data_IF_748945510610
#
_entry.id   IF_748945510610
#
_cell.length_a   1.000
_cell.length_b   1.000
_cell.length_c   1.000
_cell.angle_alpha   90.00
_cell.angle_beta   90.00
_cell.angle_gamma   90.00
#
_symmetry.space_group_name_H-M   'P 1'
#
loop_
_entity.id
_entity.type
_entity.pdbx_description
1 polymer ?
#
# COMPACT_ATOMS: atom_id res chain seq x y z
N UNK A 1 -8.99 -54.10 19.61
CA UNK A 1 -8.90 -53.99 18.17
C UNK A 1 -8.84 -53.09 17.46
N UNK A 2 -9.55 -52.10 17.57
CA UNK A 2 -9.71 -50.74 16.84
C UNK A 2 -8.74 -50.33 17.07
N UNK A 3 -7.96 -49.32 18.23
CA UNK A 3 -6.83 -48.83 18.53
C UNK A 3 -5.15 -48.95 17.86
N UNK A 4 -5.16 -50.12 17.23
CA UNK A 4 -4.05 -50.83 16.58
C UNK A 4 -4.19 -50.86 15.19
N UNK A 5 -5.30 -50.53 14.75
CA UNK A 5 -5.67 -50.47 12.97
C UNK A 5 -5.47 -48.74 13.08
N UNK A 6 -5.70 -47.70 13.82
CA UNK A 6 -5.07 -46.46 13.77
C UNK A 6 -4.11 -46.15 13.81
N UNK A 7 -2.98 -47.07 14.60
CA UNK A 7 -1.93 -46.79 14.75
C UNK A 7 -1.17 -47.04 13.39
N UNK A 8 -1.15 -48.34 13.17
CA UNK A 8 -0.88 -48.66 12.02
C UNK A 8 -1.11 -47.56 10.65
N UNK A 9 -2.14 -47.01 10.30
CA UNK A 9 -2.96 -46.27 9.29
C UNK A 9 -2.10 -44.95 9.19
N UNK A 10 -2.03 -44.70 10.95
CA UNK A 10 -1.16 -43.26 10.84
C UNK A 10 0.23 -43.34 10.44
N UNK A 11 0.73 -44.58 11.06
CA UNK A 11 2.23 -45.02 10.25
C UNK A 11 2.96 -45.40 8.99
N UNK A 12 1.66 -45.73 8.35
CA UNK A 12 1.59 -45.68 6.61
C UNK A 12 1.77 -44.41 6.35
N UNK A 13 0.52 -43.37 6.91
CA UNK A 13 0.91 -42.12 6.01
C UNK A 13 1.84 -41.29 6.41
N UNK A 14 2.64 -41.64 7.36
CA UNK A 14 3.91 -41.05 7.93
C UNK A 14 4.89 -41.47 7.21
N UNK A 15 4.69 -42.50 6.65
CA UNK A 15 5.83 -43.23 6.15
C UNK A 15 5.98 -43.14 4.37
N UNK A 16 4.37 -42.75 4.04
CA UNK A 16 4.09 -41.56 2.60
C UNK A 16 4.73 -40.42 2.27
N UNK A 17 4.30 -39.70 3.61
CA UNK A 17 4.88 -38.42 3.90
C UNK A 17 6.30 -38.27 3.62
N UNK A 18 6.84 -39.13 4.35
CA UNK A 18 8.27 -38.97 4.62
C UNK A 18 9.29 -39.11 3.42
N UNK A 19 8.66 -40.20 2.44
CA UNK A 19 9.04 -40.78 1.18
C UNK A 19 8.89 -40.02 0.16
N UNK A 20 7.69 -39.10 0.19
CA UNK A 20 7.17 -37.83 -0.42
C UNK A 20 7.97 -36.75 -0.71
N UNK A 21 8.80 -36.53 0.90
CA UNK A 21 9.44 -35.09 0.66
C UNK A 21 10.85 -35.62 0.34
N UNK A 22 11.54 -36.65 0.76
CA UNK A 22 12.75 -37.42 0.07
C UNK A 22 12.84 -37.27 -1.44
N UNK A 23 11.76 -37.57 -2.15
CA UNK A 23 11.75 -37.98 -3.21
C UNK A 23 11.71 -36.27 -4.30
N UNK A 24 10.59 -35.49 -3.36
CA UNK A 24 10.59 -33.77 -3.72
C UNK A 24 12.00 -33.26 -3.40
N UNK A 25 12.76 -34.20 -2.34
CA UNK A 25 14.21 -32.99 -2.64
C UNK A 25 15.54 -33.98 -3.32
N UNK A 26 15.33 -35.13 -4.08
CA UNK A 26 15.99 -36.03 -4.96
C UNK A 26 15.72 -35.24 -6.28
N UNK A 27 13.95 -34.56 -6.28
CA UNK A 27 14.33 -34.12 -8.04
C UNK A 27 14.48 -32.60 -7.40
N UNK A 28 14.31 -32.01 -6.72
CA UNK A 28 14.91 -30.40 -6.59
C UNK A 28 16.67 -30.30 -6.83
N UNK A 29 17.16 -30.70 -8.32
CA UNK A 29 18.41 -29.93 -8.15
C UNK A 29 18.15 -28.33 -8.17
N UNK A 30 19.80 -28.02 -7.33
CA UNK A 30 19.82 -26.45 -6.90
C UNK A 30 20.51 -26.00 -8.75
N UNK A 31 19.92 -24.77 -9.34
CA UNK A 31 20.64 -24.47 -10.59
C UNK A 31 21.86 -23.65 -9.89
N UNK A 32 22.87 -23.93 -10.71
CA UNK A 32 23.94 -23.70 -10.48
C UNK A 32 24.24 -21.93 -11.28
N UNK A 33 24.10 -21.01 -11.00
CA UNK A 33 24.48 -19.87 -11.88
C UNK A 33 26.08 -19.79 -12.04
N UNK A 34 26.16 -20.01 -13.27
CA UNK A 34 27.89 -19.89 -13.87
C UNK A 34 27.98 -18.15 -13.63
N UNK A 35 29.28 -17.90 -13.22
CA UNK A 35 30.15 -16.37 -13.31
C UNK A 35 30.80 -16.48 -14.26
N UNK A 36 31.19 -15.42 -14.67
CA UNK A 36 32.08 -15.35 -16.12
C UNK A 36 31.80 -14.92 -17.23
N UNK A 37 31.65 -13.55 -17.38
CA UNK A 37 32.08 -13.20 -18.62
C UNK A 37 32.47 -11.58 -18.43
N UNK A 38 33.56 -11.01 -19.09
CA UNK A 38 34.30 -10.06 -18.24
C UNK A 38 33.90 -8.18 -19.33
N UNK A 39 34.42 -7.27 -19.33
CA UNK A 39 35.10 -6.30 -19.84
C UNK A 39 33.89 -5.00 -19.41
N UNK A 40 34.56 -3.71 -18.66
CA UNK A 40 35.53 -3.54 -19.07
C UNK A 40 35.90 -2.22 -18.03
N UNK A 41 36.97 -2.43 -16.95
CA UNK A 41 37.24 -1.14 -16.30
C UNK A 41 37.37 0.41 -16.79
N UNK A 42 36.56 1.03 -16.30
CA UNK A 42 37.43 2.81 -16.82
C UNK A 42 37.34 3.58 -15.33
N UNK A 43 38.54 4.17 -14.69
CA UNK A 43 38.04 5.39 -13.78
C UNK A 43 39.37 6.35 -13.90
N UNK A 44 39.43 7.12 -13.77
CA UNK A 44 38.68 8.44 -13.80
C UNK A 44 39.54 9.62 -14.26
N UNK A 45 39.05 10.71 -14.58
CA UNK A 45 39.31 12.25 -14.08
C UNK A 45 37.76 13.10 -14.02
N UNK A 46 38.47 14.04 -12.88
CA UNK A 46 37.46 15.21 -12.55
C UNK A 46 37.33 16.19 -13.95
N UNK A 47 36.07 16.60 -13.40
CA UNK A 47 36.18 18.13 -13.29
C UNK A 47 35.05 18.65 -12.39
N UNK A 48 35.22 19.76 -11.44
CA UNK A 48 33.66 20.40 -10.79
C UNK A 48 33.20 21.28 -11.76
N UNK A 49 32.32 20.96 -12.01
CA UNK A 49 31.27 22.64 -12.31
C UNK A 49 29.66 22.56 -12.13
N UNK A 50 28.99 23.15 -10.91
CA UNK A 50 27.40 23.93 -11.05
C UNK A 50 26.23 22.71 -10.76
N UNK A 51 26.04 23.19 -9.23
CA UNK A 51 24.86 23.20 -8.58
C UNK A 51 23.86 24.20 -9.77
N UNK A 52 22.80 23.72 -10.41
CA UNK A 52 21.26 23.83 -10.50
C UNK A 52 20.74 23.11 -11.38
N UNK A 53 19.24 22.35 -10.90
CA UNK A 53 18.99 21.39 -11.28
C UNK A 53 18.58 19.74 -11.28
N UNK A 54 17.33 19.80 -10.43
CA UNK A 54 17.57 18.14 -10.45
C UNK A 54 17.22 17.27 -11.79
N UNK A 55 17.72 17.30 -12.42
CA UNK A 55 17.39 16.55 -13.51
C UNK A 55 16.31 15.06 -13.17
N UNK A 56 15.60 14.80 -13.22
CA UNK A 56 14.73 13.59 -12.89
C UNK A 56 15.83 12.62 -12.95
N UNK A 57 15.84 11.37 -12.66
CA UNK A 57 16.81 10.36 -13.28
C UNK A 57 16.50 9.74 -14.78
N UNK A 58 16.74 9.07 -15.45
CA UNK A 58 15.89 8.87 -16.55
C UNK A 58 15.41 7.52 -16.40
N UNK A 59 15.14 7.07 -15.51
CA UNK A 59 14.37 5.84 -14.83
C UNK A 59 12.73 6.97 -14.28
N UNK A 60 12.90 7.80 -13.54
CA UNK A 60 12.01 8.46 -13.54
C UNK A 60 11.32 9.49 -14.65
N UNK A 61 12.01 9.58 -15.38
CA UNK A 61 11.20 9.74 -16.88
C UNK A 61 10.56 8.91 -17.38
N UNK A 62 10.91 7.87 -17.68
CA UNK A 62 10.33 6.27 -18.17
C UNK A 62 9.06 6.45 -17.28
N UNK A 63 9.22 6.11 -16.19
CA UNK A 63 8.11 5.76 -15.26
C UNK A 63 7.18 6.90 -15.87
N UNK A 64 7.46 7.97 -15.50
CA UNK A 64 6.74 9.46 -15.99
C UNK A 64 5.80 9.24 -17.51
N UNK A 65 6.80 8.99 -18.62
CA UNK A 65 6.33 8.64 -19.85
C UNK A 65 5.44 7.46 -19.95
N UNK A 66 5.56 6.31 -18.99
CA UNK A 66 4.51 4.99 -18.82
C UNK A 66 3.26 5.84 -18.63
N UNK A 67 2.82 6.40 -17.28
CA UNK A 67 1.82 6.64 -16.66
C UNK A 67 0.70 7.68 -17.78
N UNK A 68 1.76 8.93 -18.60
CA UNK A 68 1.58 9.47 -19.48
C UNK A 68 0.47 8.47 -20.61
N UNK A 69 0.90 7.55 -21.39
CA UNK A 69 0.29 6.55 -22.18
C UNK A 69 -0.44 5.86 -21.63
N UNK A 70 -0.52 5.49 -20.01
CA UNK A 70 -1.27 4.60 -19.28
C UNK A 70 -2.79 5.73 -19.57
N UNK A 71 -2.72 6.76 -19.32
CA UNK A 71 -3.86 7.82 -18.84
C UNK A 71 -4.16 8.30 -20.28
N UNK A 72 -3.39 8.28 -21.46
CA UNK A 72 -4.45 8.19 -23.04
C UNK A 72 -4.68 6.75 -23.66
N UNK A 73 -4.36 5.54 -22.75
CA UNK A 73 -5.15 4.32 -22.96
C UNK A 73 -6.49 4.28 -22.21
N UNK A 74 -6.46 4.76 -20.91
CA UNK A 74 -7.56 4.76 -20.26
C UNK A 74 -8.78 5.77 -20.84
N UNK A 75 -8.32 6.46 -21.26
CA UNK A 75 -9.24 7.85 -21.89
C UNK A 75 -9.47 7.77 -23.26
N UNK A 76 -8.90 6.49 -23.95
CA UNK A 76 -9.00 6.13 -25.14
C UNK A 76 -10.29 5.01 -24.93
N UNK A 77 -9.34 4.06 -24.16
CA UNK A 77 -10.28 3.13 -24.18
C UNK A 77 -12.22 2.86 -23.33
N UNK A 78 -11.77 3.89 -22.40
CA UNK A 78 -12.75 4.22 -21.56
C UNK A 78 -14.06 5.00 -22.43
N UNK A 79 -13.38 6.43 -23.50
CA UNK A 79 -13.80 6.81 -24.91
C UNK A 79 -14.50 5.90 -25.46
N UNK A 80 -13.65 4.78 -26.15
CA UNK A 80 -13.65 4.27 -27.56
C UNK A 80 -14.63 2.70 -27.13
N UNK A 81 -14.91 2.24 -26.25
CA UNK A 81 -15.58 1.27 -25.90
C UNK A 81 -16.70 1.69 -25.38
N UNK A 82 -16.85 2.54 -25.23
CA UNK A 82 -18.56 3.15 -24.81
C UNK A 82 -19.46 3.25 -26.03
N UNK A 83 -18.91 3.51 -27.26
CA UNK A 83 -19.79 3.55 -28.26
C UNK A 83 -19.83 2.58 -29.39
N UNK A 84 -18.55 1.55 -28.96
CA UNK A 84 -18.25 0.61 -30.39
C UNK A 84 -19.13 -0.39 -30.13
N UNK A 85 -18.62 -0.98 -28.94
CA UNK A 85 -19.33 -1.81 -29.12
C UNK A 85 -20.46 -2.33 -28.86
N UNK A 86 -21.37 -1.78 -29.54
CA UNK A 86 -23.09 -2.16 -29.30
C UNK A 86 -23.49 -2.59 -28.03
N UNK A 87 -23.44 -2.02 -27.27
CA UNK A 87 -23.94 -2.48 -25.70
C UNK A 87 -25.46 -2.85 -26.25
N UNK A 88 -25.87 -3.75 -26.20
CA UNK A 88 -27.54 -4.26 -26.53
C UNK A 88 -28.01 -4.04 -25.18
N UNK A 89 -28.71 -3.41 -25.54
CA UNK A 89 -29.58 -3.46 -23.94
C UNK A 89 -30.97 -4.92 -24.06
N UNK A 90 -30.04 -5.50 -23.01
CA UNK A 90 -30.46 -7.01 -23.66
C UNK A 90 -29.47 -7.90 -22.47
N UNK A 91 -29.65 -8.55 -21.38
CA UNK A 91 -30.85 -8.89 -20.67
C UNK A 91 -31.43 -8.24 -19.27
N UNK A 92 -32.29 -7.75 -19.64
CA UNK A 92 -32.87 -7.25 -17.90
C UNK A 92 -32.23 -6.84 -16.97
N UNK A 93 -31.64 -5.74 -16.91
CA UNK A 93 -31.41 -5.26 -15.54
C UNK A 93 -30.73 -5.68 -14.38
N UNK A 94 -30.17 -7.10 -14.38
CA UNK A 94 -29.38 -7.33 -13.36
C UNK A 94 -28.09 -6.71 -12.54
N UNK A 95 -28.22 -7.03 -11.35
CA UNK A 95 -27.38 -5.63 -10.26
C UNK A 95 -27.89 -3.88 -10.91
N UNK A 96 -28.70 -3.79 -11.50
CA UNK A 96 -28.82 -1.84 -11.68
C UNK A 96 -29.37 -1.63 -10.39
N UNK A 97 -28.63 -0.43 -10.29
CA UNK A 97 -28.57 0.68 -9.14
C UNK A 97 -27.87 -0.15 -8.24
N UNK A 98 -27.08 -0.94 -8.30
CA UNK A 98 -26.30 -2.39 -7.56
C UNK A 98 -26.38 -2.97 -6.50
N UNK A 99 -28.04 -3.61 -7.09
CA UNK A 99 -29.07 -4.82 -6.06
C UNK A 99 -27.62 -5.66 -6.90
N UNK A 100 -27.86 -6.79 -5.96
CA UNK A 100 -27.41 -8.00 -5.79
C UNK A 100 -28.17 -8.82 -7.05
N UNK A 101 -26.76 -9.17 -7.91
CA UNK A 101 -27.63 -10.17 -9.43
C UNK A 101 -27.06 -11.37 -9.17
N UNK A 102 -28.39 -12.34 -9.42
CA UNK A 102 -28.37 -13.56 -9.57
C UNK A 102 -28.29 -14.08 -10.96
N UNK A 103 -27.80 -15.21 -11.07
CA UNK A 103 -27.68 -16.37 -11.92
C UNK A 103 -29.16 -17.55 -12.18
N UNK A 104 -29.79 -17.89 -12.87
CA UNK A 104 -30.57 -19.29 -12.92
C UNK A 104 -29.44 -20.27 -12.57
N UNK A 105 -31.07 -21.21 -12.51
CA UNK A 105 -29.77 -23.03 -11.77
C UNK A 105 -29.04 -23.43 -12.79
N UNK A 106 -29.47 -23.18 -14.22
CA UNK A 106 -29.11 -23.58 -14.93
C UNK A 106 -27.88 -22.96 -15.57
N UNK A 107 -27.71 -21.50 -15.07
CA UNK A 107 -26.73 -20.53 -15.29
C UNK A 107 -25.45 -20.70 -14.09
N UNK A 108 -25.98 -21.38 -12.98
CA UNK A 108 -24.76 -21.48 -11.93
C UNK A 108 -24.08 -22.98 -12.07
N UNK A 109 -24.92 -23.80 -12.74
CA UNK A 109 -24.35 -24.89 -13.13
C UNK A 109 -22.72 -24.61 -14.14
N UNK A 110 -22.85 -23.38 -15.02
CA UNK A 110 -22.08 -23.07 -16.31
C UNK A 110 -20.72 -22.13 -15.34
N UNK A 111 -21.11 -21.14 -13.94
CA UNK A 111 -20.52 -20.30 -13.42
C UNK A 111 -19.59 -21.21 -12.76
N UNK A 112 -19.81 -22.44 -12.42
CA UNK A 112 -18.84 -23.71 -11.75
C UNK A 112 -17.26 -23.51 -12.19
N UNK A 113 -16.12 -23.05 -11.55
CA UNK A 113 -14.52 -23.08 -12.02
C UNK A 113 -14.05 -21.75 -11.78
N UNK A 114 -14.53 -20.95 -13.00
CA UNK A 114 -14.21 -19.50 -13.23
C UNK A 114 -13.52 -18.66 -11.71
N UNK A 115 -14.26 -19.18 -10.63
CA UNK A 115 -14.19 -18.56 -9.90
C UNK A 115 -13.49 -18.85 -8.89
N UNK A 116 -12.86 -20.16 -9.27
CA UNK A 116 -11.64 -20.24 -8.40
C UNK A 116 -10.29 -19.65 -9.12
N UNK A 117 -10.67 -19.36 -10.96
CA UNK A 117 -9.86 -19.13 -11.73
C UNK A 117 -9.05 -17.62 -11.57
N UNK A 118 -10.10 -16.78 -10.90
CA UNK A 118 -10.39 -15.32 -11.10
C UNK A 118 -11.02 -14.77 -9.66
N UNK A 119 -11.25 -15.31 -8.41
CA UNK A 119 -11.38 -14.94 -6.97
C UNK A 119 -12.83 -14.35 -7.16
N UNK A 120 -13.43 -14.13 -8.51
CA UNK A 120 -14.72 -14.08 -8.34
C UNK A 120 -16.09 -14.03 -9.11
N UNK A 121 -17.22 -14.27 -9.16
CA UNK A 121 -18.06 -14.65 -10.02
C UNK A 121 -17.89 -13.83 -11.85
N UNK A 122 -17.10 -14.55 -12.17
CA UNK A 122 -16.91 -13.75 -13.36
C UNK A 122 -17.83 -14.05 -14.80
N UNK A 123 -18.18 -15.19 -14.41
CA UNK A 123 -19.55 -15.51 -15.37
C UNK A 123 -20.66 -14.84 -15.00
N UNK A 124 -21.00 -14.42 -13.81
CA UNK A 124 -21.95 -13.79 -13.42
C UNK A 124 -21.75 -12.04 -13.86
N UNK A 125 -20.58 -11.66 -13.69
CA UNK A 125 -20.37 -10.83 -14.22
C UNK A 125 -20.09 -9.81 -16.01
N UNK A 126 -20.07 -11.16 -16.26
CA UNK A 126 -20.27 -10.99 -17.84
C UNK A 126 -21.65 -10.84 -18.21
N UNK A 127 -23.07 -10.80 -17.82
CA UNK A 127 -24.02 -10.75 -17.70
C UNK A 127 -24.91 -9.38 -17.15
N UNK A 128 -23.28 -8.53 -16.71
CA UNK A 128 -24.44 -7.33 -15.90
C UNK A 128 -23.61 -6.33 -16.96
N UNK A 129 -24.80 -5.32 -17.28
CA UNK A 129 -24.39 -4.35 -18.36
C UNK A 129 -22.91 -3.86 -17.63
N UNK A 130 -21.83 -2.90 -18.12
CA UNK A 130 -20.97 -2.29 -18.15
C UNK A 130 -21.51 -0.75 -17.83
N UNK A 131 -22.61 -0.28 -18.56
CA UNK A 131 -23.15 1.09 -18.38
C UNK A 131 -24.15 1.22 -17.01
N UNK A 132 -24.20 -0.24 -15.64
CA UNK A 132 -25.27 -0.24 -15.04
C UNK A 132 -24.74 0.99 -14.16
N UNK A 133 -26.36 1.03 -13.45
CA UNK A 133 -26.37 1.89 -12.94
C UNK A 133 -25.94 1.81 -11.23
N UNK A 134 -25.58 2.53 -10.14
CA UNK A 134 -25.20 2.39 -8.78
C UNK A 134 -25.66 3.78 -8.24
N UNK A 135 -25.35 2.82 -6.94
CA UNK A 135 -26.25 4.00 -5.80
C UNK A 135 -25.04 4.80 -5.83
N UNK A 136 -25.40 6.42 -5.04
CA UNK A 136 -24.69 7.38 -4.85
C UNK A 136 -24.97 7.57 -3.57
N UNK A 137 -23.35 7.10 -2.83
CA UNK A 137 -23.40 7.31 -1.12
C UNK A 137 -22.63 8.32 -1.17
N UNK A 138 -22.47 9.27 -1.42
CA UNK A 138 -21.36 10.63 -1.14
C UNK A 138 -22.69 11.15 -0.31
N UNK A 139 -21.67 12.31 0.20
CA UNK A 139 -22.95 13.37 0.93
C UNK A 139 -23.53 14.64 0.18
N UNK A 140 -24.18 14.80 0.44
CA UNK A 140 -24.98 16.24 -0.24
C UNK A 140 -24.31 17.78 -0.34
N UNK A 141 -23.36 16.89 0.63
CA UNK A 141 -22.31 18.37 0.54
C UNK A 141 -20.53 18.08 0.50
N UNK A 142 -20.84 17.12 -0.81
CA UNK A 142 -19.37 16.36 -1.14
C UNK A 142 -18.66 17.27 -2.03
N UNK A 143 -17.43 18.19 -1.55
CA UNK A 143 -16.96 18.94 -2.30
C UNK A 143 -15.70 18.14 -3.84
N UNK A 144 -15.59 18.49 -4.75
CA UNK A 144 -14.93 18.04 -5.82
C UNK A 144 -13.35 17.37 -5.18
N UNK A 145 -13.32 15.98 -5.61
CA UNK A 145 -11.63 15.61 -5.31
C UNK A 145 -10.69 16.84 -5.74
N UNK A 146 -11.14 17.49 -6.98
CA UNK A 146 -9.90 18.08 -8.07
C UNK A 146 -9.55 19.31 -7.13
N UNK A 147 -10.86 20.00 -6.29
CA UNK A 147 -10.60 21.41 -5.60
C UNK A 147 -9.69 21.17 -4.53
N UNK A 148 -9.47 20.36 -3.92
CA UNK A 148 -8.81 19.70 -3.19
C UNK A 148 -6.98 19.97 -3.54
N UNK A 149 -7.02 19.39 -4.71
CA UNK A 149 -5.42 19.23 -4.81
C UNK A 149 -5.62 20.69 -5.85
N UNK A 150 -6.35 21.62 -5.86
CA UNK A 150 -6.02 22.65 -6.74
C UNK A 150 -5.66 23.65 -5.57
N UNK A 151 -6.51 23.92 -4.43
CA UNK A 151 -6.04 24.71 -3.09
C UNK A 151 -4.41 23.58 -2.71
N UNK A 152 -3.69 22.81 -2.83
CA UNK A 152 -3.02 22.43 -2.59
C UNK A 152 -2.34 21.25 -3.02
N UNK A 153 -1.12 21.21 -4.36
CA UNK A 153 -0.90 20.30 -5.01
C UNK A 153 -0.22 19.09 -4.54
N UNK A 154 0.35 19.45 -2.99
CA UNK A 154 0.51 18.60 -2.26
C UNK A 154 0.07 17.38 -1.64
N UNK A 155 -1.10 17.48 -1.39
CA UNK A 155 -2.38 16.67 -1.06
C UNK A 155 -2.18 15.73 -2.03
N UNK A 156 -2.62 14.36 -1.25
CA UNK A 156 -2.76 13.11 -1.90
C UNK A 156 -3.72 12.45 -1.32
N UNK A 157 -5.38 12.01 -2.06
CA UNK A 157 -6.24 11.92 -2.02
C UNK A 157 -6.85 10.22 -1.77
N UNK A 158 -7.03 9.72 -0.70
CA UNK A 158 -7.66 8.83 -0.89
C UNK A 158 -9.29 8.43 -0.82
N UNK A 159 -9.64 7.90 -2.20
CA UNK A 159 -11.28 7.87 -1.97
C UNK A 159 -12.19 7.24 -0.67
N UNK A 160 -13.01 6.91 -0.47
CA UNK A 160 -13.81 6.00 0.34
C UNK A 160 -13.91 5.03 -0.45
N UNK A 161 -14.17 3.96 -0.33
CA UNK A 161 -14.09 2.63 -0.88
C UNK A 161 -14.96 1.66 -0.63
N UNK A 162 -15.95 1.61 -1.47
CA UNK A 162 -16.82 0.79 -0.82
C UNK A 162 -17.28 -0.84 -1.65
N UNK A 163 -17.57 -1.68 -0.92
CA UNK A 163 -17.44 -3.02 -0.96
C UNK A 163 -18.47 -3.41 -2.66
N UNK A 164 -17.65 -4.22 -4.07
CA UNK A 164 -18.54 -5.20 -4.32
C UNK A 164 -18.74 -6.11 -4.11
N UNK A 165 -19.38 -6.99 -3.81
CA UNK A 165 -19.17 -8.69 -3.45
C UNK A 165 -19.07 -9.07 -4.44
N UNK A 166 -17.99 -10.00 -4.47
CA UNK A 166 -17.53 -11.02 -5.72
C UNK A 166 -18.14 -11.72 -5.84
N UNK A 167 -19.44 -12.21 -5.27
CA UNK A 167 -20.64 -13.41 -5.86
C UNK A 167 -22.30 -12.76 -6.53
N UNK A 168 -22.15 -11.62 -6.06
CA UNK A 168 -23.43 -11.21 -6.70
C UNK A 168 -23.18 -9.98 -7.20
N UNK A 169 -22.11 -9.13 -6.83
CA UNK A 169 -21.74 -7.28 -7.59
C UNK A 169 -22.82 -6.60 -6.83
N UNK A 170 -22.99 -6.77 -5.64
CA UNK A 170 -23.75 -6.03 -4.62
C UNK A 170 -23.03 -5.06 -4.53
N UNK A 171 -23.53 -3.66 -5.20
CA UNK A 171 -22.48 -2.65 -4.50
C UNK A 171 -23.03 -2.09 -2.28
N UNK A 172 -22.31 -2.45 -1.47
CA UNK A 172 -22.55 -2.15 -0.46
C UNK A 172 -21.39 -1.21 0.22
N UNK A 173 -22.26 0.34 0.93
CA UNK A 173 -21.52 0.82 1.12
C UNK A 173 -20.32 0.45 2.55
N UNK A 174 -18.98 1.08 2.20
CA UNK A 174 -18.57 0.71 3.19
C UNK A 174 -18.05 2.10 4.20
N UNK A 175 -18.42 1.89 6.00
CA UNK A 175 -17.96 2.87 7.00
C UNK A 175 -16.89 3.50 6.49
N UNK A 176 -17.06 5.06 6.34
CA UNK A 176 -15.64 5.84 6.70
C UNK A 176 -14.54 5.33 7.61
N UNK A 177 -13.24 5.17 7.03
CA UNK A 177 -12.45 4.94 7.98
C UNK A 177 -10.79 5.75 7.76
N UNK A 178 -9.94 5.99 8.59
CA UNK A 178 -8.68 6.48 8.59
C UNK A 178 -8.30 4.84 7.52
N UNK A 179 -7.10 5.09 7.56
CA UNK A 179 -6.08 4.08 7.71
C UNK A 179 -5.08 4.18 8.46
N UNK A 180 -4.31 2.87 8.84
CA UNK A 180 -3.15 3.09 9.66
C UNK A 180 -2.33 2.11 8.96
N UNK A 181 -1.24 0.93 10.11
CA UNK A 181 -0.01 0.16 9.73
C UNK A 181 0.06 -0.54 10.83
N UNK A 182 0.36 -1.68 11.22
CA UNK A 182 0.82 -2.67 12.00
C UNK A 182 2.12 -2.59 12.14
N UNK A 183 2.77 -3.05 13.31
CA UNK A 183 4.53 -2.92 13.20
C UNK A 183 4.82 -3.97 12.43
N UNK A 184 3.76 -5.02 11.79
CA UNK A 184 4.27 -6.06 10.97
C UNK A 184 4.11 -5.48 9.31
N UNK A 185 3.54 -4.23 9.25
CA UNK A 185 3.39 -3.42 8.37
C UNK A 185 2.21 -4.02 7.30
N UNK A 186 1.44 -4.75 7.73
CA UNK A 186 0.05 -4.84 7.44
C UNK A 186 -0.99 -3.08 7.75
N UNK A 187 -1.72 -2.69 6.24
CA UNK A 187 -2.55 -2.25 6.41
C UNK A 187 -4.09 -2.40 7.16
N UNK A 188 -4.35 -1.66 8.17
CA UNK A 188 -5.70 -1.50 8.32
C UNK A 188 -6.48 -0.70 8.75
N UNK A 189 -7.64 -0.69 8.79
CA UNK A 189 -8.89 0.70 9.32
C UNK A 189 -8.91 1.06 10.35
N UNK A 190 -8.72 2.03 10.79
CA UNK A 190 -8.52 2.76 11.89
C UNK A 190 -9.45 4.12 12.14
N UNK A 191 -10.30 3.87 13.46
CA UNK A 191 -11.01 5.22 13.99
C UNK A 191 -10.88 6.48 13.16
N UNK A 192 -11.73 7.37 12.42
CA UNK A 192 -11.38 8.43 12.14
C UNK A 192 -11.44 9.07 13.58
N UNK A 193 -9.90 10.15 13.16
CA UNK A 193 -9.57 11.29 14.20
C UNK A 193 -10.86 11.61 15.66
N UNK A 194 -10.80 12.08 16.68
CA UNK A 194 -11.51 12.48 16.94
C UNK A 194 -12.03 13.87 17.03
N UNK A 195 -11.87 14.28 16.45
CA UNK A 195 -12.60 16.23 15.83
C UNK A 195 -13.02 15.65 14.77
N UNK A 196 -12.90 14.90 13.52
CA UNK A 196 -13.93 14.44 12.59
C UNK A 196 -15.36 14.17 13.17
N UNK A 197 -14.80 13.27 14.38
CA UNK A 197 -16.08 12.54 14.58
C UNK A 197 -17.33 14.05 15.49
N UNK A 198 -15.94 14.66 16.11
CA UNK A 198 -16.61 15.84 16.73
C UNK A 198 -17.45 16.76 16.05
N UNK A 199 -16.93 17.04 14.61
CA UNK A 199 -17.42 17.99 13.52
C UNK A 199 -18.71 17.40 13.00
N UNK A 200 -19.03 16.40 12.84
CA UNK A 200 -20.67 15.48 12.66
C UNK A 200 -20.67 15.73 11.20
N UNK A 201 -19.94 15.93 10.36
CA UNK A 201 -19.77 15.84 9.03
C UNK A 201 -19.31 15.24 7.91
N UNK A 202 -20.00 13.94 7.56
CA UNK A 202 -19.10 13.26 6.32
C UNK A 202 -18.33 13.25 5.54
N UNK A 203 -18.85 14.75 5.06
CA UNK A 203 -18.09 15.17 3.88
C UNK A 203 -16.63 15.55 3.75
N UNK A 204 -16.52 16.00 5.26
CA UNK A 204 -15.35 16.45 5.77
C UNK A 204 -14.23 15.30 5.14
N UNK A 205 -12.96 15.60 4.88
CA UNK A 205 -12.06 14.62 4.75
C UNK A 205 -11.34 14.01 5.82
N UNK A 206 -11.05 12.64 5.84
CA UNK A 206 -10.78 12.42 7.07
C UNK A 206 -9.27 12.36 6.94
N UNK A 207 -8.50 12.52 8.10
CA UNK A 207 -7.06 12.97 7.98
C UNK A 207 -6.04 11.31 8.21
N UNK A 208 -5.31 10.86 7.40
CA UNK A 208 -4.90 9.64 7.96
C UNK A 208 -3.61 9.20 7.57
N UNK A 209 -2.92 8.71 9.01
CA UNK A 209 -1.51 8.72 8.80
C UNK A 209 -0.85 7.39 7.87
N UNK A 210 -1.57 7.08 7.32
CA UNK A 210 -1.63 6.09 6.16
C UNK A 210 -2.29 5.82 4.83
N UNK A 211 -1.58 5.53 3.69
CA UNK A 211 -2.48 5.33 2.82
C UNK A 211 -2.58 3.65 2.31
N UNK A 212 -3.89 3.60 1.65
CA UNK A 212 -4.23 2.11 1.13
C UNK A 212 -4.11 2.37 -0.80
N UNK A 213 -2.93 1.08 -0.79
CA UNK A 213 -1.92 1.33 -2.10
C UNK A 213 -3.26 1.55 -3.47
N UNK A 214 -4.67 1.03 -3.33
CA UNK A 214 -5.42 0.45 -4.56
C UNK A 214 -5.95 1.55 -5.16
N UNK A 215 -6.23 2.88 -4.41
CA UNK A 215 -6.44 3.93 -5.30
C UNK A 215 -6.30 5.56 -4.47
N UNK A 216 -5.65 6.27 -5.29
CA UNK A 216 -5.55 7.40 -4.71
C UNK A 216 -5.52 8.43 -5.88
N UNK A 217 -5.66 9.86 -5.15
CA UNK A 217 -5.26 10.93 -6.51
C UNK A 217 -4.01 12.04 -6.05
N UNK A 218 -3.48 12.21 -7.08
CA UNK A 218 -2.19 13.26 -6.91
C UNK A 218 -1.78 13.71 -7.52
N UNK A 219 -1.25 14.88 -7.58
CA UNK A 219 -0.93 15.75 -8.28
C UNK A 219 -0.08 15.54 -9.35
N UNK A 220 0.62 15.09 -10.51
CA UNK A 220 1.74 14.50 -11.33
C UNK A 220 2.57 14.73 -11.18
N UNK A 221 3.28 16.31 -11.05
CA UNK A 221 4.26 16.74 -11.07
C UNK A 221 4.95 16.53 -9.39
N UNK A 222 4.14 16.90 -8.45
CA UNK A 222 4.30 16.02 -7.23
C UNK A 222 4.30 14.81 -7.09
N UNK A 223 3.74 13.91 -7.36
CA UNK A 223 4.68 12.27 -7.37
C UNK A 223 5.45 11.98 -8.55
N UNK A 224 6.28 12.94 -9.19
CA UNK A 224 7.48 13.12 -9.44
C UNK A 224 8.45 13.54 -8.60
N UNK A 225 7.80 14.71 -8.09
CA UNK A 225 9.19 15.33 -6.98
C UNK A 225 9.32 14.27 -5.59
N UNK A 226 8.20 13.75 -5.31
CA UNK A 226 8.31 12.83 -4.03
C UNK A 226 9.01 11.31 -5.08
N UNK A 227 9.61 11.34 -5.76
CA UNK A 227 9.97 9.85 -6.15
C UNK A 227 9.26 9.01 -6.68
N UNK A 228 7.97 9.08 -7.33
CA UNK A 228 7.06 7.76 -7.74
C UNK A 228 7.28 6.72 -6.64
N UNK A 229 7.08 5.55 -7.35
CA UNK A 229 7.16 4.27 -6.24
C UNK A 229 8.28 3.96 -6.41
N UNK A 230 9.29 3.38 -5.50
CA UNK A 230 10.39 2.61 -5.20
C UNK A 230 10.81 1.74 -6.33
N UNK A 231 11.56 2.11 -7.18
CA UNK A 231 11.81 1.08 -8.63
C UNK A 231 12.51 -0.65 -7.89
N UNK A 232 13.05 -0.54 -6.77
CA UNK A 232 13.46 -2.03 -6.34
C UNK A 232 12.11 -2.87 -6.14
N UNK A 233 11.07 -1.93 -5.57
CA UNK A 233 9.67 -3.03 -5.29
C UNK A 233 9.74 -3.86 -6.65
N UNK A 234 9.35 -5.31 -6.27
CA UNK A 234 8.18 -6.29 -6.78
C UNK A 234 7.32 -6.66 -6.87
N UNK A 235 6.74 -6.89 -7.95
CA UNK A 235 5.31 -7.41 -8.03
C UNK A 235 4.21 -6.66 -7.33
N UNK A 236 4.27 -6.81 -5.80
CA UNK A 236 3.15 -6.40 -4.64
C UNK A 236 3.58 -6.66 -3.35
N UNK A 237 3.18 -5.30 -2.33
CA UNK A 237 3.03 -5.29 -1.17
C UNK A 237 4.13 -4.21 -0.83
N UNK A 238 3.64 -3.54 0.23
CA UNK A 238 4.41 -2.48 0.55
C UNK A 238 4.68 -1.00 0.27
N UNK A 239 4.19 -0.87 -1.38
CA UNK A 239 4.03 0.13 -2.23
C UNK A 239 3.70 1.37 -1.80
N UNK A 240 2.04 0.80 -0.95
CA UNK A 240 1.53 2.04 -0.11
C UNK A 240 1.89 2.30 1.08
N UNK A 241 2.75 1.53 1.70
CA UNK A 241 3.86 1.46 3.51
C UNK A 241 4.69 2.88 2.88
N UNK A 242 5.74 2.24 1.75
CA UNK A 242 6.61 3.50 1.20
C UNK A 242 6.07 4.61 0.72
N UNK A 243 5.48 4.55 -0.49
CA UNK A 243 4.36 5.89 -0.21
C UNK A 243 3.95 6.75 0.41
N UNK A 244 3.36 5.97 1.40
CA UNK A 244 2.65 6.37 3.06
C UNK A 244 3.76 7.31 3.53
N UNK A 245 5.33 6.46 4.03
CA UNK A 245 6.26 6.90 4.55
C UNK A 245 6.92 7.97 3.79
N UNK A 246 7.41 7.79 2.62
CA UNK A 246 7.71 8.78 1.63
C UNK A 246 6.77 10.32 1.79
N UNK A 247 5.82 10.55 2.20
CA UNK A 247 5.23 11.97 2.93
C UNK A 247 5.28 11.98 4.19
N UNK A 248 5.81 11.66 4.78
CA UNK A 248 6.42 11.51 6.50
C UNK A 248 7.59 12.93 6.31
N UNK A 249 7.46 13.74 7.26
CA UNK A 249 8.10 14.56 7.67
C UNK A 249 9.17 14.85 8.69
N UNK A 250 10.38 14.88 8.34
CA UNK A 250 11.53 15.14 9.43
C UNK A 250 11.97 16.54 9.23
N UNK A 251 12.01 17.35 10.53
CA UNK A 251 12.05 18.52 10.88
C UNK A 251 13.51 18.52 11.07
N UNK A 252 14.48 20.00 11.02
CA UNK A 252 15.60 20.69 11.57
C UNK A 252 16.06 19.92 12.75
N UNK A 253 14.83 20.26 13.74
CA UNK A 253 15.33 20.50 14.94
C UNK A 253 15.03 19.11 15.85
N UNK A 254 14.89 17.83 14.85
CA UNK A 254 15.04 16.05 14.84
C UNK A 254 13.90 15.47 15.32
N UNK A 255 12.68 15.94 14.38
CA UNK A 255 11.73 15.35 15.12
C UNK A 255 11.32 15.02 13.84
N UNK A 256 11.16 13.28 14.14
CA UNK A 256 10.67 12.28 13.04
C UNK A 256 8.77 12.38 13.47
N UNK A 257 8.08 13.25 11.85
CA UNK A 257 6.78 13.17 12.02
C UNK A 257 5.80 11.82 11.15
N UNK A 258 5.42 11.13 11.59
CA UNK A 258 4.57 9.93 10.89
C UNK A 258 3.33 10.07 11.31
N UNK A 259 2.81 11.05 10.33
CA UNK A 259 1.09 11.21 10.22
C UNK A 259 0.85 11.96 8.67
N UNK A 260 -1.03 12.36 8.84
CA UNK A 260 -1.40 12.33 7.50
C UNK A 260 -0.68 14.11 6.75
N UNK A 261 -1.29 13.38 5.65
CA UNK A 261 -1.16 14.76 4.53
C UNK A 261 -1.84 16.23 4.88
N UNK A 262 -1.86 16.82 5.69
CA UNK A 262 -1.87 18.13 5.68
C UNK A 262 -0.35 19.25 5.95
N UNK A 263 -0.49 20.17 5.50
CA UNK A 263 0.64 21.42 6.44
C UNK A 263 0.46 21.41 8.01
N UNK A 264 1.11 20.74 7.99
CA UNK A 264 0.88 20.65 10.02
C UNK A 264 1.42 22.54 10.64
N UNK A 265 0.88 23.03 9.92
CA UNK A 265 1.48 24.47 10.33
C UNK A 265 0.08 24.77 11.06
N UNK A 266 -1.21 24.27 11.24
CA UNK A 266 -2.02 24.84 11.46
C UNK A 266 -3.25 23.81 12.58
N UNK A 267 -2.64 22.26 12.70
CA UNK A 267 -3.39 21.65 13.17
C UNK A 267 -2.79 20.80 14.67
N UNK A 268 -3.62 20.61 15.67
CA UNK A 268 -2.91 19.64 16.72
C UNK A 268 -2.82 18.25 16.96
N UNK A 269 -2.92 17.43 15.98
CA UNK A 269 -3.34 16.26 15.41
C UNK A 269 -1.82 16.00 14.91
N UNK A 270 -0.74 16.10 15.52
CA UNK A 270 0.80 15.82 15.21
C UNK A 270 1.12 14.40 16.25
N UNK A 271 1.26 13.41 15.20
CA UNK A 271 1.73 12.23 15.74
C UNK A 271 3.48 12.09 15.76
N UNK A 272 4.32 11.68 16.79
CA UNK A 272 5.38 11.16 16.75
C UNK A 272 5.79 9.78 16.88
N UNK A 273 7.33 9.96 16.29
CA UNK A 273 7.47 8.33 16.04
C UNK A 273 8.54 8.66 18.17
N UNK A 274 8.32 7.45 18.90
CA UNK A 274 8.46 7.84 19.92
C UNK A 274 9.21 6.41 20.74
N UNK A 275 10.39 6.46 21.26
CA UNK A 275 11.17 5.38 22.04
C UNK A 275 11.14 5.92 22.89
N UNK A 276 9.83 5.13 24.24
CA UNK A 276 10.05 5.61 25.73
C UNK A 276 10.95 4.26 26.53
N UNK A 277 12.20 4.02 26.22
CA UNK A 277 12.97 2.56 26.70
C UNK A 277 12.39 1.42 27.05
N UNK A 278 11.14 1.34 26.98
CA UNK A 278 10.43 0.18 27.52
C UNK A 278 9.95 -0.96 26.66
N UNK A 279 9.46 -0.04 25.38
CA UNK A 279 9.10 -1.02 24.37
C UNK A 279 9.96 -1.62 23.47
N UNK A 280 9.86 -2.70 23.32
CA UNK A 280 10.98 -3.43 21.83
C UNK A 280 10.17 -2.81 20.58
N UNK A 281 9.24 -2.62 20.30
CA UNK A 281 8.24 -1.42 19.54
C UNK A 281 8.52 -0.21 19.61
N UNK A 282 8.65 0.51 18.15
CA UNK A 282 8.24 2.24 18.13
C UNK A 282 6.94 2.16 18.73
N UNK A 283 6.37 3.17 19.17
CA UNK A 283 5.49 3.58 18.71
C UNK A 283 5.11 5.25 18.67
N UNK A 284 3.52 5.17 18.06
CA UNK A 284 2.96 6.02 17.28
C UNK A 284 2.45 7.36 18.40
N UNK A 285 2.33 8.34 19.08
CA UNK A 285 1.70 8.71 19.75
C UNK A 285 1.52 10.27 19.82
N UNK A 286 0.70 10.88 20.14
CA UNK A 286 0.63 12.10 20.16
C UNK A 286 1.77 13.10 20.74
N UNK A 287 2.38 14.32 20.04
CA UNK A 287 3.62 14.61 19.96
C UNK A 287 3.29 15.44 21.15
N UNK A 288 2.46 16.01 21.66
CA UNK A 288 2.53 17.49 22.63
C UNK A 288 2.17 16.37 24.00
N UNK A 289 1.44 15.13 24.23
CA UNK A 289 1.37 14.14 25.06
C UNK A 289 2.34 13.56 25.83
N UNK A 290 3.84 13.34 24.83
CA UNK A 290 4.46 12.99 25.11
C UNK A 290 6.08 13.90 25.73
N UNK A 291 5.69 13.98 26.91
CA UNK A 291 6.46 14.97 28.33
C UNK A 291 7.77 14.93 27.90
N UNK A 292 8.52 13.71 27.69
CA UNK A 292 9.78 14.44 27.60
C UNK A 292 10.40 13.89 25.96
N UNK A 293 10.63 15.50 25.71
CA UNK A 293 11.28 15.48 24.16
C UNK A 293 12.10 14.79 23.54
N UNK A 294 13.08 14.02 24.80
CA UNK A 294 14.49 13.60 24.13
C UNK A 294 13.57 12.07 23.43
N UNK A 295 12.63 11.55 23.71
CA UNK A 295 12.20 9.99 23.08
C UNK A 295 11.42 10.68 22.05
N UNK A 296 11.23 11.87 21.30
CA UNK A 296 10.69 12.02 20.30
C UNK A 296 11.47 12.75 19.24
N UNK A 297 12.61 13.04 19.62
CA UNK A 297 14.12 13.11 18.74
C UNK A 297 14.75 11.91 18.51
N UNK A 298 14.99 12.25 17.06
CA UNK A 298 16.23 11.23 16.36
C UNK A 298 16.79 11.91 15.51
N UNK A 299 18.12 11.38 15.72
CA UNK A 299 19.15 11.66 14.98
C UNK A 299 19.21 10.47 13.76
N UNK A 300 19.73 11.17 12.37
CA UNK A 300 19.36 10.63 11.43
C UNK A 300 20.82 10.97 10.15
N UNK A 301 21.62 10.43 10.19
CA UNK A 301 22.66 10.47 8.95
C UNK A 301 22.52 9.44 7.88
N UNK A 302 22.70 10.46 6.44
CA UNK A 302 22.69 9.45 5.17
C UNK A 302 23.31 8.47 5.26
N UNK A 303 22.96 6.92 5.07
CA UNK A 303 23.67 6.16 4.81
C UNK A 303 23.76 5.46 6.23
N UNK A 304 23.09 6.00 7.30
CA UNK A 304 23.45 5.24 8.74
C UNK A 304 22.59 5.10 9.48
N UNK A 305 22.61 5.10 10.80
CA UNK A 305 21.04 4.50 11.87
C UNK A 305 20.51 5.59 11.93
N UNK A 306 19.22 5.26 12.25
CA UNK A 306 18.03 5.92 12.58
C UNK A 306 18.19 5.83 14.01
N UNK A 307 18.77 6.76 15.13
CA UNK A 307 18.81 6.36 16.52
C UNK A 307 18.17 7.34 17.33
N UNK A 308 17.62 7.24 18.35
CA UNK A 308 16.85 8.08 19.23
C UNK A 308 17.64 8.82 20.11
N UNK A 309 17.62 10.16 20.16
CA UNK A 309 18.33 10.94 20.95
C UNK A 309 18.17 10.83 22.55
N UNK A 310 17.31 10.68 23.15
CA UNK A 310 17.25 10.29 24.55
C UNK A 310 17.50 8.79 24.96
N UNK A 311 17.13 7.75 24.11
CA UNK A 311 17.51 6.02 24.95
C UNK A 311 19.07 6.28 24.14
N UNK A 312 19.56 6.01 23.04
CA UNK A 312 20.47 5.74 22.49
C UNK A 312 20.25 4.45 21.70
N UNK A 313 18.75 3.98 21.27
CA UNK A 313 18.60 3.02 20.92
C UNK A 313 18.20 3.16 19.13
N UNK A 314 18.63 2.47 17.88
CA UNK A 314 17.91 2.43 16.68
C UNK A 314 16.80 2.05 16.35
N UNK A 315 16.36 2.80 15.68
CA UNK A 315 15.46 2.36 14.89
C UNK A 315 15.59 1.20 13.88
N UNK A 316 15.42 -0.62 13.66
CA UNK A 316 16.09 -1.35 12.93
C UNK A 316 14.83 -1.79 12.48
N UNK A 317 15.45 -2.95 11.30
CA UNK A 317 14.28 -4.11 10.71
C UNK A 317 15.35 -5.53 11.17
N UNK A 318 14.16 -6.09 11.71
CA UNK A 318 14.34 -7.28 11.89
C UNK A 318 13.40 -8.13 11.18
N UNK A 319 14.20 -9.36 10.53
CA UNK A 319 13.64 -10.40 9.78
C UNK A 319 13.21 -11.36 10.85
N UNK A 320 11.92 -11.97 10.69
CA UNK A 320 11.33 -12.77 11.34
C UNK A 320 10.95 -14.58 10.13
N UNK A 321 11.39 -14.03 9.24
CA UNK A 321 11.62 -15.22 8.26
C UNK A 321 10.08 -15.35 7.92
N UNK A 322 9.04 -16.26 8.27
CA UNK A 322 7.80 -16.37 7.36
C UNK A 322 6.90 -15.51 8.46
N UNK A 323 7.69 -15.11 9.21
CA UNK A 323 6.32 -14.05 10.24
C UNK A 323 6.51 -12.78 9.48
N UNK A 324 7.19 -12.45 8.52
CA UNK A 324 7.50 -11.40 7.89
C UNK A 324 8.56 -10.35 8.80
N UNK A 325 8.42 -8.97 8.77
CA UNK A 325 9.61 -8.06 8.92
C UNK A 325 9.01 -6.88 10.36
N UNK A 326 9.63 -6.83 11.40
CA UNK A 326 9.31 -6.05 12.33
C UNK A 326 10.14 -5.11 12.46
N UNK A 327 9.69 -3.93 12.68
CA UNK A 327 10.28 -2.43 13.03
C UNK A 327 10.28 -2.44 14.88
N UNK A 328 12.13 -2.50 14.63
CA UNK A 328 11.76 -2.86 16.62
C UNK A 328 13.34 -1.78 16.63
N UNK A 329 13.35 -1.56 18.33
CA UNK A 329 13.84 -0.50 18.86
C UNK A 329 15.12 -1.25 19.60
N UNK A 330 16.50 -1.27 19.39
CA UNK A 330 17.59 -1.88 19.74
C UNK A 330 18.87 -1.30 20.06
N UNK A 331 19.54 -1.84 20.33
CA UNK A 331 21.02 -0.87 20.50
C UNK A 331 21.53 -1.38 18.95
N UNK A 332 22.19 -0.38 18.25
CA UNK A 332 22.42 -0.12 16.47
C UNK A 332 23.08 -1.37 16.42
N UNK A 333 23.02 -2.24 15.61
CA UNK A 333 23.54 -3.05 14.73
C UNK A 333 24.86 -2.87 13.69
N UNK A 334 24.60 -1.36 12.73
CA UNK A 334 25.02 -1.06 11.80
C UNK A 334 24.07 -1.24 10.98
N UNK A 335 22.66 -1.52 10.61
CA UNK A 335 21.88 -1.62 10.15
C UNK A 335 21.93 0.14 9.44
N UNK A 336 21.71 0.58 7.69
CA UNK A 336 22.19 2.11 7.18
C UNK A 336 21.07 2.26 6.62
N UNK A 337 20.34 3.33 6.83
CA UNK A 337 19.31 3.83 6.51
C UNK A 337 19.67 4.70 5.23
N UNK A 338 18.57 5.12 3.98
CA UNK A 338 18.83 5.90 3.02
C UNK A 338 17.29 7.05 2.75
N UNK A 339 17.91 8.36 3.14
CA UNK A 339 16.35 8.73 3.20
C UNK A 339 15.84 9.44 2.19
N UNK A 340 15.15 9.30 1.15
CA UNK A 340 15.37 10.29 -0.10
C UNK A 340 14.74 11.46 -0.56
N UNK A 341 13.30 11.32 0.83
CA UNK A 341 12.45 12.67 0.84
C UNK A 341 13.34 13.33 2.12
N UNK A 342 13.87 14.31 2.33
CA UNK A 342 14.45 15.59 3.52
C UNK A 342 13.46 16.72 3.34
N UNK A 343 12.86 17.18 4.40
CA UNK A 343 12.59 18.22 4.34
C UNK A 343 13.81 19.59 5.30
N UNK A 344 14.32 20.34 4.26
CA UNK A 344 14.77 21.77 5.00
C UNK A 344 13.90 22.96 6.04
#
# INVERSE_FOLDING_TARGET
>A
MASLRRVKVLLVLNLIAVAGFVLFLAKCRPIAVRSGDAFHEIRPRAEAANLSAHSASPIQDAVLKRLSLLEDIVYRQLNGLSKSLGLIEGYGGRGKGGLPATLSPAEEEKAKGPHEKYGYNSYLSEKISLDRSIPDYRPTKAEPVLSRIQENRKRVILPSIDNIKQDTFEVQRYENSAHGYSWELWCMYISPPKDWWDAGDPSLPIRTPAMIGCSFVVNRKFFGEIGLLDPGMDVYGGENIELGIKLARYTKEGFLHLGALGTTTLLPDTRCLVDNSKSRLPQLLDCDKVKSSLYKRWNFIQNGAIMNKGTGRCLEVENRGLAGIDLILRSCTGQRWTIKNSIK
#
